data_IF_757633761649
#
_entry.id   IF_757633761649
#
_cell.length_a   1.000
_cell.length_b   1.000
_cell.length_c   1.000
_cell.angle_alpha   90.00
_cell.angle_beta   90.00
_cell.angle_gamma   90.00
#
_symmetry.space_group_name_H-M   'P 1'
#
loop_
_entity.id
_entity.type
_entity.pdbx_description
1 polymer ?
#
# COMPACT_ATOMS: atom_id res chain seq x y z
N UNK A 1 -14.80 13.67 -10.51
CA UNK A 1 -14.28 12.87 -9.21
C UNK A 1 -13.61 13.69 -8.54
N UNK A 2 -13.15 13.31 -7.33
CA UNK A 2 -12.50 13.99 -6.31
C UNK A 2 -11.19 13.84 -6.61
N UNK A 3 -10.24 14.19 -7.35
CA UNK A 3 -8.95 13.94 -7.69
C UNK A 3 -8.06 13.65 -5.80
N UNK A 4 -7.78 12.83 -5.91
CA UNK A 4 -6.88 11.95 -5.21
C UNK A 4 -8.23 11.33 -3.72
N UNK A 5 -8.35 11.11 -4.05
CA UNK A 5 -9.86 10.28 -2.66
C UNK A 5 -9.39 9.10 -3.08
N UNK A 6 -9.01 8.22 -2.37
CA UNK A 6 -8.94 6.54 -2.13
C UNK A 6 -9.88 6.03 -2.21
N UNK A 7 -10.76 5.31 -2.96
CA UNK A 7 -11.98 4.40 -3.61
C UNK A 7 -11.83 2.99 -2.26
N UNK A 8 -12.76 2.97 -2.12
CA UNK A 8 -12.76 0.94 -0.91
C UNK A 8 -12.18 0.26 -1.85
N UNK A 9 -12.59 0.21 -3.20
CA UNK A 9 -11.96 -0.76 -4.09
C UNK A 9 -10.85 -0.36 -4.70
N UNK A 10 -10.03 0.89 -4.37
CA UNK A 10 -8.61 0.49 -4.08
C UNK A 10 -7.63 0.12 -3.01
N UNK A 11 -8.76 0.74 -2.18
CA UNK A 11 -7.97 -0.13 -0.67
C UNK A 11 -8.16 -1.90 -0.97
N UNK A 12 -9.46 -2.64 -1.54
CA UNK A 12 -9.37 -3.77 -1.17
C UNK A 12 -8.54 -4.37 -2.30
N UNK A 13 -7.93 -3.51 -3.35
CA UNK A 13 -7.04 -4.34 -4.56
C UNK A 13 -5.76 -3.86 -3.59
N UNK A 14 -5.25 -2.85 -3.14
CA UNK A 14 -4.22 -2.64 -1.84
C UNK A 14 -3.85 -4.46 -1.37
N UNK A 15 -4.85 -4.17 -0.54
CA UNK A 15 -4.71 -5.18 0.68
C UNK A 15 -4.78 -6.70 0.04
N UNK A 16 -5.27 -7.42 -1.07
CA UNK A 16 -4.87 -8.22 -1.91
C UNK A 16 -4.11 -8.20 -2.12
N UNK A 17 -3.44 -7.69 -3.03
CA UNK A 17 -1.44 -7.12 -3.64
C UNK A 17 -1.14 -7.31 -2.25
N UNK A 18 -1.11 -6.93 -1.17
CA UNK A 18 -0.29 -7.06 0.14
C UNK A 18 -0.28 -8.01 0.48
N UNK A 19 -1.22 -8.67 1.02
CA UNK A 19 -1.55 -9.83 1.46
C UNK A 19 -0.86 -10.98 0.35
N UNK A 20 -0.58 -10.89 -1.18
CA UNK A 20 0.13 -12.05 -1.54
C UNK A 20 1.32 -11.60 -2.27
N UNK A 21 2.10 -10.62 -1.09
CA UNK A 21 3.70 -10.14 -1.60
C UNK A 21 4.02 -10.02 -0.11
N UNK A 22 5.83 -10.33 0.09
CA UNK A 22 5.94 -10.38 1.12
C UNK A 22 6.53 -9.66 2.07
N UNK A 23 6.84 -8.53 0.63
CA UNK A 23 7.37 -6.96 0.93
C UNK A 23 7.24 -6.49 -1.02
N UNK A 24 6.98 -5.19 -0.37
CA UNK A 24 6.66 -4.11 -1.61
C UNK A 24 7.57 -3.26 -1.71
N UNK A 25 7.69 -2.17 -2.87
CA UNK A 25 7.94 -0.72 -2.66
C UNK A 25 7.07 0.11 -3.38
N UNK A 26 7.18 1.66 -3.29
CA UNK A 26 5.51 2.20 -3.63
C UNK A 26 5.78 2.18 -5.02
N UNK A 27 7.13 1.96 -5.51
CA UNK A 27 7.05 2.32 -7.39
C UNK A 27 6.29 0.86 -7.83
N UNK A 28 6.45 -0.36 -7.03
CA UNK A 28 5.70 -1.84 -7.55
C UNK A 28 4.17 -1.35 -7.12
N UNK A 29 3.77 -0.98 -5.79
CA UNK A 29 2.61 -0.75 -5.79
C UNK A 29 1.86 0.23 -6.47
N UNK A 30 2.23 1.35 -6.79
CA UNK A 30 2.36 2.64 -7.88
C UNK A 30 1.42 1.61 -9.30
N UNK A 31 2.60 1.01 -9.91
CA UNK A 31 2.65 0.33 -10.87
C UNK A 31 1.39 -0.53 -11.22
N UNK A 32 1.57 -1.66 -10.30
CA UNK A 32 0.57 -2.98 -10.23
C UNK A 32 -1.09 -2.57 -9.93
N UNK A 33 -1.23 -1.12 -9.53
CA UNK A 33 -2.40 -0.48 -9.13
C UNK A 33 -2.63 0.55 -10.16
N UNK A 34 -1.80 1.16 -10.88
CA UNK A 34 -1.79 2.33 -11.53
C UNK A 34 -2.08 3.36 -11.07
N UNK A 35 -1.99 3.88 -10.02
CA UNK A 35 -2.12 5.00 -8.71
C UNK A 35 -0.91 5.82 -9.41
N UNK A 36 -1.27 6.97 -9.83
CA UNK A 36 -0.05 8.29 -9.77
C UNK A 36 0.51 7.87 -8.06
N UNK A 37 1.77 8.85 -8.26
CA UNK A 37 2.74 8.79 -7.34
C UNK A 37 1.53 9.93 -5.60
N UNK A 38 1.27 10.35 -5.85
CA UNK A 38 -0.30 11.33 -4.54
C UNK A 38 -0.52 10.18 -4.41
N UNK A 39 -1.18 9.29 -5.09
CA UNK A 39 -2.55 8.30 -4.47
C UNK A 39 -1.72 7.02 -4.13
N UNK A 40 -1.22 6.85 -4.62
CA UNK A 40 0.54 5.63 -3.94
C UNK A 40 1.12 6.20 -2.75
N UNK A 41 1.08 7.35 -1.86
CA UNK A 41 1.63 7.82 -1.10
C UNK A 41 0.69 8.17 -0.09
N UNK A 42 -0.68 8.08 -0.19
CA UNK A 42 -1.67 8.42 0.49
C UNK A 42 -2.02 6.77 0.65
N UNK A 43 -2.16 5.66 0.01
CA UNK A 43 -2.08 4.63 -0.03
C UNK A 43 -1.16 3.62 1.39
N UNK A 44 0.13 3.96 0.89
CA UNK A 44 0.74 3.78 2.00
C UNK A 44 0.73 4.22 3.45
N UNK A 45 0.40 5.50 3.19
CA UNK A 45 -0.11 6.49 4.86
C UNK A 45 -1.10 5.86 5.52
N UNK A 46 -2.68 4.83 4.82
CA UNK A 46 -3.84 4.82 5.11
C UNK A 46 -3.39 3.34 5.69
N UNK A 47 -2.10 2.34 4.91
CA UNK A 47 -1.70 0.93 5.49
C UNK A 47 -1.24 0.84 6.54
N UNK A 48 -0.33 1.96 6.49
CA UNK A 48 0.38 1.81 7.72
C UNK A 48 -0.55 2.75 8.72
N UNK A 49 -1.01 3.39 8.82
CA UNK A 49 -1.90 3.90 9.65
C UNK A 49 -3.03 3.14 10.72
N UNK A 50 -3.43 2.33 9.73
CA UNK A 50 -4.57 0.63 10.02
C UNK A 50 -3.69 -0.36 10.56
N UNK A 51 -1.99 -0.23 10.16
CA UNK A 51 -1.96 -1.49 10.69
C UNK A 51 -1.84 -2.59 9.96
N UNK A 52 -1.77 -1.98 8.49
CA UNK A 52 -1.78 -3.25 7.68
C UNK A 52 -0.30 -3.78 7.36
N UNK A 53 0.50 -3.18 7.09
CA UNK A 53 1.93 -3.20 6.72
C UNK A 53 2.61 -2.22 7.73
N UNK A 54 4.07 -2.85 7.57
CA UNK A 54 5.14 -2.25 8.65
C UNK A 54 6.18 -1.50 7.63
N UNK A 55 6.73 -0.28 8.18
CA UNK A 55 7.50 0.12 7.01
C UNK A 55 8.95 -0.28 8.24
N UNK A 56 9.49 -0.97 7.77
CA UNK A 56 11.15 -1.05 7.87
C UNK A 56 12.42 0.18 7.66
N UNK A 57 12.76 0.70 8.96
CA UNK A 57 13.63 1.83 8.59
C UNK A 57 14.88 1.82 8.05
N UNK A 58 15.76 1.10 7.81
CA UNK A 58 17.29 0.13 7.72
C UNK A 58 17.25 -0.38 6.21
N UNK A 59 16.00 -0.72 5.83
CA UNK A 59 16.25 -1.46 3.94
C UNK A 59 14.81 -1.26 3.59
N UNK A 60 14.34 -0.92 2.37
CA UNK A 60 13.27 -0.88 1.82
C UNK A 60 13.09 -2.25 1.03
N UNK A 61 12.16 -2.71 2.39
CA UNK A 61 10.73 -2.87 1.76
C UNK A 61 9.89 -2.76 3.36
N UNK A 62 8.35 -2.27 1.99
CA UNK A 62 7.31 -2.63 3.40
C UNK A 62 7.00 -4.25 3.86
N UNK A 63 7.13 -4.34 5.33
CA UNK A 63 6.72 -5.87 5.48
C UNK A 63 4.66 -5.88 5.58
N UNK A 64 4.49 -7.26 5.69
CA UNK A 64 3.19 -7.29 5.66
C UNK A 64 2.77 -8.17 7.36
N UNK A 65 1.71 -7.83 8.12
CA UNK A 65 1.85 -8.11 9.61
C UNK A 65 1.28 -9.57 8.85
N UNK A 66 1.71 -10.88 9.52
CA UNK A 66 0.83 -12.32 9.37
C UNK A 66 -0.09 -12.16 10.41
N UNK A 67 -1.24 -11.78 11.36
CA UNK A 67 -2.07 -12.48 11.95
C UNK A 67 -1.45 -13.77 12.50
N UNK A 68 -1.15 -13.97 13.53
CA UNK A 68 -1.07 -15.37 14.64
C UNK A 68 -2.19 -15.41 15.25
#
# INVERSE_FOLDING_TARGET
MKDGEISETMVLSLVRYICRQKTFTESEMGNELNLEPNQTAKAICFLLANNLVRKKMHEVPLFVRERQ
#
